data_IF_553347834571
#
_entry.id   IF_553347834571
#
_cell.length_a   1.000
_cell.length_b   1.000
_cell.length_c   1.000
_cell.angle_alpha   90.00
_cell.angle_beta   90.00
_cell.angle_gamma   90.00
#
_symmetry.space_group_name_H-M   'P 1'
#
loop_
_entity.id
_entity.type
_entity.pdbx_description
1 polymer ?
#
# COMPACT_ATOMS: atom_id res chain seq x y z
N UNK A 1 -31.37 2.84 60.12
CA UNK A 1 -32.20 4.35 60.08
C UNK A 1 -30.43 5.09 59.86
N UNK A 2 -29.75 6.00 59.17
CA UNK A 2 -28.71 6.63 59.39
C UNK A 2 -27.38 5.66 58.24
N UNK A 3 -27.74 6.32 57.10
CA UNK A 3 -26.36 7.00 56.24
C UNK A 3 -26.81 7.38 54.94
N UNK A 4 -27.22 8.46 55.12
CA UNK A 4 -27.25 9.22 53.87
C UNK A 4 -26.32 10.63 53.60
N UNK A 5 -25.49 11.24 53.32
CA UNK A 5 -25.05 12.43 53.07
C UNK A 5 -23.41 12.04 53.32
N UNK A 6 -22.83 11.26 52.07
CA UNK A 6 -21.06 12.12 51.86
C UNK A 6 -21.07 12.03 50.55
N UNK A 7 -21.85 11.85 49.37
CA UNK A 7 -21.83 11.15 47.73
C UNK A 7 -21.54 12.66 47.06
N UNK A 8 -21.88 13.83 47.27
CA UNK A 8 -21.96 14.54 46.26
C UNK A 8 -20.64 15.94 46.13
N UNK A 9 -19.65 15.69 46.88
CA UNK A 9 -18.25 16.34 46.11
C UNK A 9 -17.06 15.84 46.19
N UNK A 10 -17.59 14.84 45.21
CA UNK A 10 -16.62 14.02 44.44
C UNK A 10 -16.55 13.51 42.84
N UNK A 11 -17.18 14.25 42.17
CA UNK A 11 -17.92 14.63 41.06
C UNK A 11 -17.30 15.70 40.44
N UNK A 12 -16.08 16.32 40.56
CA UNK A 12 -16.10 17.57 40.08
C UNK A 12 -14.45 17.89 39.50
N UNK A 13 -13.89 16.79 39.67
CA UNK A 13 -11.94 17.00 39.76
C UNK A 13 -11.55 15.65 38.80
N UNK A 14 -12.55 15.51 38.33
CA UNK A 14 -11.97 13.98 37.31
C UNK A 14 -12.25 14.39 35.56
N UNK A 15 -12.50 16.08 35.22
CA UNK A 15 -13.06 16.47 34.12
C UNK A 15 -11.92 17.41 33.50
N UNK A 16 -10.32 16.94 33.46
CA UNK A 16 -9.73 18.02 33.26
C UNK A 16 -8.40 16.71 32.31
N UNK A 17 -8.41 15.56 32.93
CA UNK A 17 -6.80 14.87 32.26
C UNK A 17 -7.60 14.06 30.87
N UNK A 18 -8.25 14.18 30.02
CA UNK A 18 -8.48 13.92 28.62
C UNK A 18 -8.58 14.43 27.61
N UNK A 19 -7.66 15.22 27.71
CA UNK A 19 -7.85 16.19 26.72
C UNK A 19 -6.46 16.63 26.11
N UNK A 20 -5.40 16.43 26.62
CA UNK A 20 -3.97 16.22 26.26
C UNK A 20 -3.68 15.70 25.11
N UNK A 21 -4.25 14.31 24.71
CA UNK A 21 -3.96 13.43 23.65
C UNK A 21 -4.26 13.67 22.30
N UNK A 22 -5.76 14.28 22.31
CA UNK A 22 -5.84 14.75 20.60
C UNK A 22 -4.92 15.84 20.97
N UNK A 23 -4.38 16.84 21.41
CA UNK A 23 -3.11 18.34 20.73
C UNK A 23 -2.21 17.69 19.99
N UNK A 24 -1.80 16.23 20.02
CA UNK A 24 -0.38 15.81 19.40
C UNK A 24 -0.59 15.50 17.29
N UNK A 25 -1.83 15.15 17.25
CA UNK A 25 -2.24 14.94 15.49
C UNK A 25 -2.74 16.04 15.23
N UNK A 26 -3.13 17.49 15.89
CA UNK A 26 -2.96 18.94 15.38
C UNK A 26 -1.77 19.38 15.43
N UNK A 27 -0.34 19.40 15.11
CA UNK A 27 1.18 19.60 15.34
C UNK A 27 1.68 19.44 13.62
N UNK A 28 0.88 18.90 12.97
CA UNK A 28 1.31 18.10 11.92
C UNK A 28 0.70 19.38 10.31
N UNK A 29 -0.70 20.03 11.21
CA UNK A 29 -1.51 20.96 10.31
C UNK A 29 -0.89 22.14 10.20
N UNK A 30 -0.07 22.73 11.41
CA UNK A 30 0.43 23.78 11.65
C UNK A 30 1.91 24.04 10.49
N UNK A 31 2.38 23.30 9.75
CA UNK A 31 3.70 23.90 9.22
C UNK A 31 2.78 24.15 7.48
N UNK A 32 2.00 23.67 7.21
CA UNK A 32 1.38 23.32 5.65
C UNK A 32 0.67 24.71 5.85
N UNK A 33 -0.02 25.44 6.51
CA UNK A 33 -0.81 26.87 5.91
C UNK A 33 -0.53 27.63 5.40
N UNK A 34 0.83 27.68 4.92
CA UNK A 34 1.29 28.72 4.21
C UNK A 34 1.48 28.45 3.04
N UNK A 35 0.23 28.43 2.29
CA UNK A 35 -0.02 28.25 1.08
C UNK A 35 -0.59 27.00 0.30
N UNK A 36 -1.41 26.44 1.34
CA UNK A 36 -2.69 25.28 0.71
C UNK A 36 -3.87 26.17 0.42
N UNK A 37 -3.81 25.42 -0.99
CA UNK A 37 -5.15 26.31 -1.86
C UNK A 37 -6.14 25.85 -0.92
N UNK A 38 -7.52 26.62 -1.38
CA UNK A 38 -8.21 26.76 -0.19
C UNK A 38 -9.46 25.20 -0.76
N UNK A 39 -9.58 24.13 0.34
CA UNK A 39 -9.99 23.39 0.37
C UNK A 39 -11.42 23.62 0.88
N UNK A 40 -12.76 22.86 -0.03
CA UNK A 40 -13.96 22.36 1.13
C UNK A 40 -13.52 20.92 1.31
N UNK A 41 -14.14 20.58 3.12
CA UNK A 41 -14.36 19.62 3.23
C UNK A 41 -15.24 18.86 4.22
N UNK A 42 -15.16 17.68 4.50
CA UNK A 42 -16.19 17.37 5.20
C UNK A 42 -16.31 16.01 6.36
N UNK A 43 -16.28 16.17 7.47
CA UNK A 43 -15.85 15.33 8.52
C UNK A 43 -16.49 14.29 9.04
N UNK A 44 -16.92 13.13 8.82
CA UNK A 44 -17.11 12.11 9.43
C UNK A 44 -16.68 10.91 10.63
N UNK A 45 -17.39 11.01 11.62
CA UNK A 45 -17.26 10.66 12.92
C UNK A 45 -18.15 9.54 13.19
N UNK A 46 -17.31 7.90 13.50
CA UNK A 46 -17.98 7.30 13.61
C UNK A 46 -17.25 6.33 14.79
N UNK A 47 -18.23 5.50 15.89
CA UNK A 47 -18.03 4.92 16.91
C UNK A 47 -19.16 3.71 16.85
N UNK A 48 -18.37 2.55 17.33
CA UNK A 48 -19.12 0.89 17.62
C UNK A 48 -18.38 0.55 18.20
N UNK A 49 -19.25 -0.09 19.87
CA UNK A 49 -18.25 -1.02 20.85
C UNK A 49 -17.98 -2.51 20.43
N UNK A 50 -16.66 -2.35 20.25
CA UNK A 50 -16.03 -4.21 19.63
C UNK A 50 -16.73 -5.00 20.23
N UNK A 51 -16.80 -5.31 21.44
CA UNK A 51 -17.27 -6.27 22.52
C UNK A 51 -16.62 -7.93 22.12
N UNK A 52 -17.01 -8.44 21.47
CA UNK A 52 -16.56 -9.64 21.26
C UNK A 52 -15.75 -10.41 20.04
N UNK A 53 -16.17 -8.81 19.39
CA UNK A 53 -15.46 -8.74 18.27
C UNK A 53 -13.83 -9.41 17.56
N UNK A 54 -14.06 -10.08 16.77
CA UNK A 54 -12.01 -10.99 15.95
C UNK A 54 -11.89 -10.21 14.88
N UNK A 55 -12.70 -9.75 14.26
CA UNK A 55 -12.46 -9.28 12.81
C UNK A 55 -12.65 -8.08 12.81
N UNK A 56 -11.66 -6.82 12.06
CA UNK A 56 -11.96 -5.77 11.62
C UNK A 56 -11.63 -5.26 10.24
N UNK A 57 -12.96 -5.68 9.53
CA UNK A 57 -13.27 -5.48 7.45
C UNK A 57 -12.82 -4.08 7.55
N UNK A 58 -12.21 -3.82 6.78
CA UNK A 58 -11.98 -2.11 6.22
C UNK A 58 -11.95 -2.36 4.51
N UNK A 59 -12.98 -1.52 3.55
CA UNK A 59 -13.01 -1.75 2.42
C UNK A 59 -13.35 -0.16 2.12
N UNK A 60 -12.15 0.61 1.76
CA UNK A 60 -11.94 1.87 1.28
C UNK A 60 -11.14 1.52 -0.39
N UNK A 61 -12.15 2.31 -1.61
CA UNK A 61 -11.56 2.36 -2.21
C UNK A 61 -10.46 3.36 -3.09
N UNK A 62 -10.42 4.32 -2.06
CA UNK A 62 -9.52 5.19 -1.80
C UNK A 62 -9.08 6.31 -0.96
N UNK A 63 -7.53 6.59 -0.78
CA UNK A 63 -7.62 7.50 0.34
C UNK A 63 -6.39 7.20 1.30
N UNK A 64 -5.84 7.59 2.61
CA UNK A 64 -5.30 7.44 3.28
C UNK A 64 -5.58 6.89 4.43
N UNK A 65 -5.18 5.88 5.21
CA UNK A 65 -5.48 5.20 5.89
C UNK A 65 -4.54 4.91 7.51
N UNK A 66 -4.93 5.77 8.09
CA UNK A 66 -4.22 5.82 9.54
C UNK A 66 -4.28 4.57 10.82
N UNK A 67 -4.43 3.52 10.55
CA UNK A 67 -4.87 2.50 11.58
C UNK A 67 -3.96 2.24 12.62
N UNK A 68 -4.38 3.03 13.61
CA UNK A 68 -4.05 2.10 15.22
C UNK A 68 -4.82 1.00 15.82
N UNK A 69 -4.29 0.45 16.50
CA UNK A 69 -4.76 -0.49 17.63
C UNK A 69 -4.55 0.31 19.17
N UNK A 70 -5.88 0.24 19.93
CA UNK A 70 -5.69 0.88 21.25
C UNK A 70 -6.31 -0.14 22.30
N UNK A 71 -5.65 0.05 23.70
CA UNK A 71 -6.37 -0.85 24.55
C UNK A 71 -8.35 -0.48 25.01
N UNK A 72 -9.08 0.65 24.15
CA UNK A 72 -9.85 0.25 24.51
C UNK A 72 -11.25 -0.47 23.55
N UNK A 73 -11.98 -1.15 24.01
CA UNK A 73 -12.81 -1.95 23.45
C UNK A 73 -13.55 -1.48 22.21
N UNK A 74 -13.39 0.20 21.96
CA UNK A 74 -14.44 0.87 20.72
C UNK A 74 -13.31 0.76 20.04
N UNK A 75 -13.90 0.34 18.79
CA UNK A 75 -13.62 0.93 17.37
C UNK A 75 -13.91 2.30 16.82
N UNK A 76 -13.09 3.72 16.94
CA UNK A 76 -13.09 4.37 16.62
C UNK A 76 -12.94 5.15 15.21
N UNK A 77 -13.86 5.95 14.23
CA UNK A 77 -13.28 6.26 13.18
C UNK A 77 -13.29 8.01 12.83
N UNK A 78 -11.91 8.36 12.57
CA UNK A 78 -12.25 9.83 12.28
C UNK A 78 -12.16 10.32 10.79
N UNK A 79 -12.98 10.45 9.59
CA UNK A 79 -12.68 10.60 8.27
C UNK A 79 -12.73 11.57 7.81
N UNK A 80 -11.63 12.23 7.27
CA UNK A 80 -11.57 13.70 6.46
C UNK A 80 -11.95 14.08 5.11
N UNK A 81 -12.79 14.10 4.07
CA UNK A 81 -13.57 14.43 3.10
C UNK A 81 -12.89 15.47 2.46
N UNK A 82 -11.74 15.87 1.32
CA UNK A 82 -11.16 17.18 1.08
C UNK A 82 -11.82 17.63 -0.46
N UNK A 83 -11.74 18.59 -1.15
CA UNK A 83 -11.71 18.40 -2.54
C UNK A 83 -11.18 20.08 -2.27
N UNK A 84 -10.53 20.11 -3.57
CA UNK A 84 -9.70 21.97 -4.17
C UNK A 84 -10.81 22.44 -4.28
N UNK A 85 -10.89 23.79 -4.53
CA UNK A 85 -11.53 24.91 -5.12
C UNK A 85 -11.01 25.27 -6.54
N UNK A 86 -11.92 25.57 -7.46
CA UNK A 86 -13.18 25.68 -7.34
C UNK A 86 -13.95 24.21 -7.59
N UNK A 87 -14.93 24.11 -6.86
CA UNK A 87 -15.28 22.63 -6.81
C UNK A 87 -16.07 22.35 -8.41
N UNK A 88 -15.39 20.84 -9.06
CA UNK A 88 -15.98 20.24 -9.85
C UNK A 88 -17.57 19.46 -9.49
N UNK A 89 -18.02 19.65 -10.41
CA UNK A 89 -19.74 18.86 -10.43
C UNK A 89 -19.52 17.45 -10.12
N UNK A 90 -18.27 16.77 -10.29
CA UNK A 90 -17.73 15.70 -9.49
C UNK A 90 -17.15 15.41 -8.31
N UNK A 91 -16.33 16.31 -8.11
CA UNK A 91 -15.75 16.26 -7.17
C UNK A 91 -16.81 16.85 -5.47
N UNK A 92 -18.05 17.74 -5.75
CA UNK A 92 -18.99 18.09 -5.30
C UNK A 92 -20.15 17.03 -5.05
N UNK A 93 -20.29 15.92 -5.97
CA UNK A 93 -20.88 14.81 -6.34
C UNK A 93 -20.08 13.49 -5.06
N UNK A 94 -19.01 13.81 -5.07
CA UNK A 94 -18.36 13.12 -4.15
C UNK A 94 -18.33 13.41 -2.57
N UNK A 95 -18.09 14.49 -2.73
CA UNK A 95 -18.52 15.16 -1.14
C UNK A 95 -20.35 15.22 -0.54
N UNK A 96 -20.48 15.07 -1.74
CA UNK A 96 -22.19 15.04 -1.03
C UNK A 96 -22.47 13.29 -0.81
N UNK A 97 -22.42 13.03 -1.61
CA UNK A 97 -23.12 10.99 -1.70
C UNK A 97 -21.92 10.25 -1.74
N UNK A 98 -21.20 10.19 -0.83
CA UNK A 98 -20.31 9.26 -0.41
C UNK A 98 -20.57 9.00 0.99
N UNK A 99 -20.56 7.47 0.96
CA UNK A 99 -21.12 6.84 2.38
C UNK A 99 -19.81 6.38 3.40
N UNK A 100 -19.82 6.94 4.32
CA UNK A 100 -18.78 5.82 5.23
C UNK A 100 -19.68 5.10 5.74
N UNK A 101 -19.55 3.77 5.82
CA UNK A 101 -20.12 3.50 7.23
C UNK A 101 -19.67 2.51 8.17
N UNK A 102 -19.74 2.74 9.47
CA UNK A 102 -19.06 2.24 10.83
C UNK A 102 -20.11 0.97 11.33
N UNK A 103 -20.32 -0.03 10.98
CA UNK A 103 -20.99 -1.04 11.80
C UNK A 103 -20.45 -2.35 12.07
N UNK A 104 -21.05 -3.42 13.14
CA UNK A 104 -20.87 -3.94 13.80
C UNK A 104 -22.02 -4.91 13.03
N UNK A 105 -21.40 -6.87 12.95
CA UNK A 105 -22.70 -8.09 12.63
C UNK A 105 -21.78 -9.03 13.60
N UNK A 106 -22.20 -9.56 14.80
CA UNK A 106 -21.99 -10.45 15.06
C UNK A 106 -20.30 -10.18 15.60
N UNK A 107 -19.43 -10.72 15.54
CA UNK A 107 -17.82 -11.05 15.82
C UNK A 107 -17.17 -10.15 14.69
N UNK A 108 -17.68 -9.72 13.40
CA UNK A 108 -16.79 -8.95 12.65
C UNK A 108 -17.12 -7.03 12.72
N UNK A 109 -16.41 -6.05 12.91
CA UNK A 109 -16.40 -5.08 12.75
C UNK A 109 -16.31 -4.73 11.38
N UNK A 110 -16.78 -3.71 10.92
CA UNK A 110 -16.77 -3.26 9.22
C UNK A 110 -16.88 -1.38 9.48
N UNK A 111 -16.11 -1.09 8.58
CA UNK A 111 -15.27 0.16 8.04
C UNK A 111 -15.67 -0.05 6.84
N UNK A 112 -16.39 0.68 6.15
CA UNK A 112 -16.79 0.15 4.56
C UNK A 112 -17.11 2.02 3.86
N UNK A 113 -16.25 2.27 3.02
CA UNK A 113 -16.75 3.57 2.13
C UNK A 113 -17.57 3.40 0.91
N UNK A 114 -18.26 4.14 0.19
CA UNK A 114 -19.21 3.96 -0.70
C UNK A 114 -19.07 4.93 -1.53
N UNK A 115 -18.18 5.12 -2.82
CA UNK A 115 -18.23 6.08 -3.38
C UNK A 115 -19.65 6.55 -4.63
N UNK A 116 -20.18 7.58 -5.10
CA UNK A 116 -20.79 7.23 -5.87
C UNK A 116 -21.38 6.68 -6.92
N UNK A 117 -22.07 6.12 -7.18
CA UNK A 117 -22.03 5.09 -8.39
C UNK A 117 -21.49 5.75 -9.93
N UNK A 118 -20.68 4.83 -10.43
CA UNK A 118 -20.27 5.41 -11.67
C UNK A 118 -18.88 6.00 -11.40
N UNK A 119 -18.28 6.58 -10.27
CA UNK A 119 -17.13 7.34 -9.83
C UNK A 119 -16.12 7.18 -10.10
N UNK A 120 -16.13 5.27 -9.77
CA UNK A 120 -14.93 4.58 -10.30
C UNK A 120 -14.54 4.33 -12.14
N UNK A 121 -15.77 4.03 -11.96
CA UNK A 121 -15.94 3.19 -14.05
C UNK A 121 -15.01 3.89 -15.18
N UNK A 122 -15.17 5.28 -14.43
CA UNK A 122 -15.11 6.07 -15.85
C UNK A 122 -13.31 6.42 -15.92
N UNK A 123 -12.46 5.95 -15.40
CA UNK A 123 -11.33 6.36 -15.18
C UNK A 123 -11.15 7.83 -15.11
N UNK A 124 -12.48 8.97 -14.52
CA UNK A 124 -12.58 10.25 -14.95
C UNK A 124 -12.21 10.73 -13.33
N UNK A 125 -11.55 10.18 -12.30
CA UNK A 125 -10.84 11.08 -11.43
C UNK A 125 -9.55 11.70 -12.12
N UNK A 126 -9.35 11.68 -13.23
CA UNK A 126 -8.20 12.40 -13.65
C UNK A 126 -9.63 14.31 -13.87
N UNK A 127 -8.95 14.58 -12.72
CA UNK A 127 -9.38 15.99 -12.37
C UNK A 127 -10.05 16.36 -11.30
N UNK A 128 -10.74 15.56 -10.70
CA UNK A 128 -11.12 15.19 -9.69
C UNK A 128 -9.81 15.28 -8.26
N UNK A 129 -9.27 16.74 -7.92
CA UNK A 129 -8.45 16.87 -6.77
C UNK A 129 -9.24 16.69 -5.39
N UNK A 130 -9.68 15.41 -5.47
CA UNK A 130 -10.24 15.00 -3.95
C UNK A 130 -9.27 14.30 -3.21
N UNK A 131 -9.45 13.92 -1.77
CA UNK A 131 -8.85 13.53 -0.76
C UNK A 131 -9.41 12.61 0.42
N UNK A 132 -9.19 11.33 1.05
CA UNK A 132 -10.05 10.72 1.68
C UNK A 132 -8.90 10.46 2.38
N UNK A 133 -9.01 10.91 3.92
CA UNK A 133 -8.35 10.98 5.28
C UNK A 133 -9.20 9.84 6.16
N UNK A 134 -8.70 8.48 6.72
CA UNK A 134 -9.51 8.10 7.42
C UNK A 134 -8.04 7.74 8.77
N UNK A 135 -8.52 8.00 9.92
CA UNK A 135 -8.38 8.03 11.11
C UNK A 135 -9.15 6.67 11.63
N UNK A 136 -8.72 4.97 11.75
CA UNK A 136 -9.44 4.31 12.74
C UNK A 136 -8.06 3.84 14.19
N UNK A 137 -8.95 3.90 15.12
CA UNK A 137 -8.39 3.40 16.27
C UNK A 137 -9.31 1.96 16.86
N UNK A 138 -8.37 1.30 16.55
CA UNK A 138 -9.53 -0.19 16.96
C UNK A 138 -8.64 -0.85 18.16
N UNK A 139 -9.93 -2.17 18.77
CA UNK A 139 -9.18 -2.40 20.01
C UNK A 139 -8.12 -3.47 19.46
N UNK A 140 -7.04 -3.55 20.17
CA UNK A 140 -6.09 -4.67 19.95
C UNK A 140 -5.88 -6.06 19.81
N UNK A 141 -5.67 -6.85 19.29
CA UNK A 141 -5.38 -8.47 19.18
C UNK A 141 -6.87 -8.71 17.81
N UNK A 142 -7.35 -7.65 17.31
CA UNK A 142 -7.93 -7.91 15.99
C UNK A 142 -7.40 -8.58 14.89
N UNK A 143 -8.48 -9.60 14.21
CA UNK A 143 -7.67 -9.68 12.80
C UNK A 143 -7.79 -8.83 11.84
N UNK A 144 -7.22 -8.53 11.47
CA UNK A 144 -7.49 -7.19 10.00
C UNK A 144 -7.39 -7.84 8.60
N UNK A 145 -8.54 -7.30 8.09
CA UNK A 145 -8.55 -7.32 6.31
C UNK A 145 -9.17 -6.44 5.92
N UNK A 146 -7.96 -5.87 5.37
CA UNK A 146 -7.79 -4.61 4.58
C UNK A 146 -7.77 -4.39 2.94
N UNK A 147 -8.86 -4.10 2.31
CA UNK A 147 -8.75 -3.60 1.35
C UNK A 147 -8.95 -2.13 0.77
N UNK A 148 -7.70 -1.91 0.01
CA UNK A 148 -7.83 -0.29 -0.37
C UNK A 148 -7.57 -0.84 -2.05
N UNK A 149 -8.00 -0.05 -3.11
CA UNK A 149 -7.57 0.30 -4.30
C UNK A 149 -6.66 1.28 -4.56
N UNK A 150 -6.84 2.06 -4.20
CA UNK A 150 -5.56 3.40 -4.37
C UNK A 150 -5.26 3.99 -3.17
N UNK A 151 -4.21 4.26 -2.84
CA UNK A 151 -3.50 5.27 -2.08
C UNK A 151 -2.68 4.53 -0.63
N UNK A 152 -2.53 5.04 0.22
CA UNK A 152 -1.62 4.90 1.04
C UNK A 152 -2.54 3.95 2.64
N UNK A 153 -1.89 3.07 3.03
CA UNK A 153 -2.38 2.56 3.98
C UNK A 153 -1.20 2.82 5.42
N UNK A 154 -1.09 3.88 6.85
CA UNK A 154 0.15 3.63 7.45
C UNK A 154 -0.75 3.14 8.73
N UNK A 155 0.48 2.67 9.88
CA UNK A 155 -0.40 2.56 10.84
C UNK A 155 0.51 1.34 11.89
N UNK A 156 0.59 0.83 13.08
CA UNK A 156 1.15 0.02 13.90
C UNK A 156 0.16 0.02 15.39
N UNK A 157 0.73 -1.08 16.16
CA UNK A 157 0.16 -1.48 17.29
C UNK A 157 -0.02 -3.35 16.73
N UNK A 158 -1.05 -4.08 18.02
CA UNK A 158 -0.81 -5.30 18.15
C UNK A 158 -2.30 -5.93 17.56
N UNK A 159 -2.20 -6.78 16.56
CA UNK A 159 -2.99 -7.26 15.79
C UNK A 159 -3.06 -8.60 16.16
N UNK A 160 -4.27 -9.63 15.61
CA UNK A 160 -4.06 -11.04 15.51
C UNK A 160 -3.54 -11.45 14.38
N UNK A 161 -4.07 -11.84 13.39
CA UNK A 161 -3.30 -11.98 12.21
C UNK A 161 -3.87 -10.36 10.99
N UNK A 162 -2.98 -10.06 10.37
CA UNK A 162 -3.11 -8.89 9.11
C UNK A 162 -3.37 -9.31 8.17
N UNK A 163 -4.06 -8.86 7.17
CA UNK A 163 -4.41 -9.67 6.03
C UNK A 163 -4.75 -8.13 4.93
N UNK A 164 -3.52 -7.70 4.04
CA UNK A 164 -3.95 -6.67 3.06
C UNK A 164 -3.89 -6.61 1.87
N UNK A 165 -4.75 -5.93 1.00
CA UNK A 165 -4.73 -6.37 -0.48
C UNK A 165 -5.02 -4.43 -1.30
N UNK A 166 -3.72 -4.25 -0.90
CA UNK A 166 -3.92 -2.71 -1.86
C UNK A 166 -3.86 -2.94 -3.31
N UNK A 167 -4.17 -1.89 -4.03
CA UNK A 167 -4.17 -1.73 -5.32
C UNK A 167 -3.15 -1.37 -6.26
N UNK A 168 -2.80 -0.14 -5.60
CA UNK A 168 -1.33 0.94 -5.94
C UNK A 168 -1.54 1.91 -5.05
N UNK A 169 -0.56 1.96 -4.20
CA UNK A 169 0.18 2.86 -3.40
C UNK A 169 1.04 2.30 -1.90
N UNK A 170 0.81 2.94 -1.32
CA UNK A 170 1.73 2.39 -0.08
C UNK A 170 1.27 1.85 1.11
N UNK A 171 2.03 0.85 2.01
CA UNK A 171 1.95 -0.14 3.10
C UNK A 171 3.13 0.66 3.96
N UNK A 172 2.50 1.54 5.37
CA UNK A 172 3.60 1.64 5.87
C UNK A 172 3.50 1.17 7.03
N UNK A 173 3.88 0.22 7.94
CA UNK A 173 2.98 -0.38 9.23
C UNK A 173 4.53 -0.43 10.38
N UNK A 174 4.23 0.40 10.84
CA UNK A 174 5.16 0.71 12.25
C UNK A 174 5.38 1.28 13.63
N UNK A 175 5.84 1.05 14.71
CA UNK A 175 6.32 -0.43 14.99
C UNK A 175 4.74 -1.41 15.06
N UNK A 176 5.15 -2.72 14.03
CA UNK A 176 3.66 -3.83 14.60
C UNK A 176 3.93 -4.59 15.14
N UNK A 177 3.00 -5.81 15.79
CA UNK A 177 2.71 -7.06 16.25
C UNK A 177 1.96 -7.72 15.59
N UNK A 178 2.22 -8.88 15.32
CA UNK A 178 1.00 -9.71 14.97
C UNK A 178 1.23 -11.15 15.31
N UNK A 179 0.31 -11.66 16.76
CA UNK A 179 -0.40 -12.70 17.14
C UNK A 179 -0.35 -14.21 16.05
N UNK A 180 -1.12 -13.43 14.60
CA UNK A 180 -1.41 -14.73 13.71
C UNK A 180 0.09 -14.59 12.39
N UNK A 181 -0.71 -14.86 11.33
CA UNK A 181 -0.11 -14.50 9.93
C UNK A 181 -0.64 -12.99 9.74
N UNK A 182 1.18 -12.94 8.63
CA UNK A 182 0.94 -11.22 8.26
C UNK A 182 0.80 -11.21 6.71
N UNK A 183 -0.34 -11.25 6.03
CA UNK A 183 -0.39 -11.52 4.65
C UNK A 183 -0.28 -10.08 3.56
N UNK A 184 0.42 -9.62 3.09
CA UNK A 184 0.15 -8.13 2.47
C UNK A 184 0.58 -8.65 1.07
N UNK A 185 -0.56 -7.98 -0.03
CA UNK A 185 -0.81 -7.85 -1.32
C UNK A 185 -0.85 -6.48 -1.82
N UNK A 186 0.29 -6.00 -2.49
CA UNK A 186 0.60 -4.82 -3.24
C UNK A 186 0.32 -4.93 -4.82
N UNK A 187 -0.77 -4.21 -5.70
CA UNK A 187 -0.36 -4.12 -6.74
C UNK A 187 0.60 -3.44 -7.41
N UNK A 188 0.98 -2.24 -7.01
CA UNK A 188 1.90 -1.25 -7.16
C UNK A 188 2.26 -0.28 -6.51
N UNK A 189 3.56 -0.04 -6.11
CA UNK A 189 3.96 0.75 -4.73
C UNK A 189 4.90 -0.53 -3.68
N UNK A 190 4.75 0.43 -2.79
CA UNK A 190 5.76 0.20 -1.63
C UNK A 190 5.13 -0.61 -0.18
N UNK A 191 5.64 -1.32 0.24
CA UNK A 191 5.38 -2.09 1.31
C UNK A 191 7.02 -1.91 2.34
N UNK A 192 6.23 -1.09 3.43
CA UNK A 192 7.40 -0.89 4.72
C UNK A 192 6.94 -1.14 5.80
N UNK A 193 7.55 -2.05 6.52
CA UNK A 193 7.57 -3.11 7.80
C UNK A 193 8.28 -3.02 8.77
N UNK A 194 7.99 -2.34 10.28
CA UNK A 194 8.66 -2.55 11.29
C UNK A 194 8.18 -3.60 12.38
N UNK A 195 8.83 -4.76 12.55
CA UNK A 195 8.03 -6.05 13.59
C UNK A 195 8.62 -5.15 14.73
N UNK A 196 7.69 -5.39 15.68
CA UNK A 196 8.46 -5.21 17.40
C UNK A 196 8.45 -6.21 17.78
N UNK A 197 7.74 -7.48 17.13
CA UNK A 197 8.28 -8.96 17.82
C UNK A 197 8.57 -9.71 17.07
N UNK A 198 9.17 -11.24 16.92
CA UNK A 198 8.87 -12.36 16.07
C UNK A 198 7.94 -12.98 15.30
N UNK A 199 7.98 -13.06 14.11
CA UNK A 199 6.55 -14.07 13.49
C UNK A 199 6.75 -15.23 14.51
N UNK A 200 5.00 -15.24 14.32
CA UNK A 200 5.13 -16.24 15.25
C UNK A 200 3.63 -17.60 14.64
N UNK A 201 3.57 -17.26 12.74
CA UNK A 201 3.17 -17.97 12.20
C UNK A 201 3.25 -17.72 10.73
N UNK A 202 3.63 -18.18 9.55
CA UNK A 202 3.67 -18.21 8.25
C UNK A 202 3.36 -16.89 7.68
N UNK A 203 3.94 -16.02 7.20
CA UNK A 203 3.80 -14.71 6.60
C UNK A 203 4.06 -14.44 5.27
N UNK A 204 3.33 -13.62 4.33
CA UNK A 204 3.65 -13.64 3.01
C UNK A 204 3.48 -12.25 2.61
N UNK A 205 4.74 -11.59 1.89
CA UNK A 205 4.76 -10.19 1.57
C UNK A 205 4.78 -10.25 -0.21
N UNK A 206 3.83 -10.06 -0.94
CA UNK A 206 4.21 -9.52 -2.12
C UNK A 206 3.83 -8.01 -3.06
N UNK A 207 4.69 -7.58 -3.56
CA UNK A 207 4.32 -6.40 -4.61
C UNK A 207 4.39 -6.88 -5.79
N UNK A 208 3.85 -6.55 -6.48
CA UNK A 208 3.74 -6.46 -8.08
C UNK A 208 5.09 -5.43 -8.84
N UNK A 209 4.67 -4.13 -8.78
CA UNK A 209 5.83 -3.53 -9.14
C UNK A 209 6.49 -2.52 -7.58
N UNK A 210 7.50 -2.68 -7.24
CA UNK A 210 7.99 -1.38 -6.28
C UNK A 210 8.83 -2.66 -5.63
N UNK A 211 8.93 -1.58 -3.93
CA UNK A 211 9.93 -2.02 -3.11
C UNK A 211 9.75 -2.57 -2.01
N UNK A 212 9.98 -3.52 -1.20
CA UNK A 212 9.66 -4.57 -0.09
C UNK A 212 10.75 -4.01 1.06
N UNK A 213 10.86 -3.23 2.00
CA UNK A 213 11.85 -3.06 2.98
C UNK A 213 10.83 -3.53 4.80
N UNK A 214 11.86 -4.10 5.14
CA UNK A 214 11.54 -5.11 6.46
C UNK A 214 12.24 -4.92 7.29
N UNK A 215 12.02 -4.12 8.58
CA UNK A 215 12.66 -4.11 9.58
C UNK A 215 12.81 -5.49 10.66
N UNK A 216 13.42 -6.82 11.18
CA UNK A 216 13.13 -7.68 11.59
C UNK A 216 14.25 -7.26 13.33
N UNK A 217 13.09 -7.76 14.01
CA UNK A 217 13.99 -7.56 15.95
C UNK A 217 15.23 -8.12 15.68
N UNK A 218 16.36 -8.21 16.71
CA UNK A 218 17.23 -8.38 16.61
C UNK A 218 17.45 -9.98 16.63
N UNK A 219 16.42 -10.09 17.53
CA UNK A 219 16.21 -12.04 18.21
C UNK A 219 15.23 -12.51 17.24
N UNK A 220 15.21 -11.86 15.68
CA UNK A 220 13.86 -12.94 15.23
C UNK A 220 14.48 -14.49 14.64
N UNK A 221 13.92 -15.63 14.90
CA UNK A 221 14.07 -16.57 14.34
C UNK A 221 12.96 -16.90 13.84
N UNK A 222 13.09 -17.11 12.07
CA UNK A 222 12.28 -17.21 10.93
C UNK A 222 13.04 -17.63 10.13
N UNK A 223 12.80 -18.91 8.96
CA UNK A 223 12.94 -19.12 7.58
C UNK A 223 12.13 -17.98 6.32
N UNK A 224 13.60 -17.49 5.81
CA UNK A 224 13.37 -16.63 4.88
C UNK A 224 13.07 -16.55 3.70
N UNK A 225 12.25 -16.60 2.34
CA UNK A 225 12.59 -17.42 1.18
C UNK A 225 11.88 -15.55 0.17
N UNK A 226 13.38 -14.63 0.06
CA UNK A 226 12.87 -13.77 -0.64
C UNK A 226 13.15 -13.71 -2.38
N UNK A 227 11.84 -13.22 -2.73
CA UNK A 227 12.25 -13.78 -4.84
C UNK A 227 11.42 -12.40 -5.18
N UNK A 228 13.07 -11.79 -6.42
CA UNK A 228 12.62 -10.86 -7.03
C UNK A 228 12.61 -11.63 -8.49
N UNK A 229 11.41 -10.65 -9.22
CA UNK A 229 11.39 -11.01 -10.98
C UNK A 229 12.60 -10.16 -11.82
N UNK A 230 12.56 -9.15 -11.84
CA UNK A 230 13.18 -8.17 -11.54
C UNK A 230 13.90 -7.16 -10.50
N UNK A 231 15.14 -6.99 -10.67
CA UNK A 231 15.42 -6.39 -9.23
C UNK A 231 16.68 -7.03 -8.36
N UNK A 232 16.65 -6.04 -7.12
CA UNK A 232 17.62 -6.32 -6.11
C UNK A 232 17.41 -7.09 -4.75
N UNK A 233 17.97 -7.97 -4.11
CA UNK A 233 17.64 -8.68 -2.91
C UNK A 233 18.85 -8.54 -1.90
N UNK A 234 18.36 -7.28 -0.96
CA UNK A 234 19.47 -6.86 0.18
C UNK A 234 19.56 -7.61 1.49
N UNK A 235 20.15 -7.48 2.55
CA UNK A 235 20.04 -8.22 3.77
C UNK A 235 19.83 -9.71 3.99
N UNK A 236 19.69 -10.34 3.05
CA UNK A 236 19.64 -11.74 2.76
C UNK A 236 21.06 -12.44 2.15
N UNK A 237 21.72 -13.32 2.99
CA UNK A 237 23.22 -13.61 2.90
C UNK A 237 22.69 -14.61 1.82
N UNK A 238 23.95 -14.08 0.66
CA UNK A 238 23.54 -14.78 -0.63
C UNK A 238 24.09 -16.20 -0.30
N UNK A 239 23.50 -17.51 -1.02
CA UNK A 239 24.20 -18.42 -0.71
C UNK A 239 25.26 -19.05 -2.28
N UNK A 240 25.19 -18.04 -2.83
CA UNK A 240 26.25 -18.35 -3.76
C UNK A 240 26.75 -17.03 -4.49
N UNK A 241 27.86 -16.78 -4.12
CA UNK A 241 28.43 -15.19 -4.75
C UNK A 241 28.39 -14.92 -6.35
N UNK A 242 27.20 -13.88 -6.71
CA UNK A 242 27.01 -13.88 -7.94
C UNK A 242 27.13 -12.14 -7.87
N UNK A 243 28.09 -11.60 -7.82
CA UNK A 243 28.26 -9.91 -7.22
C UNK A 243 28.12 -9.58 -8.95
N UNK A 244 26.54 -8.61 -9.26
CA UNK A 244 26.56 -8.66 -10.82
C UNK A 244 25.41 -7.56 -10.21
N UNK A 245 25.56 -6.11 -11.23
CA UNK A 245 24.33 -5.15 -11.63
C UNK A 245 22.80 -5.60 -12.04
N UNK A 246 21.88 -5.64 -11.38
CA UNK A 246 20.66 -5.94 -12.06
C UNK A 246 20.12 -7.53 -12.26
N UNK A 247 19.73 -8.12 -11.46
CA UNK A 247 19.39 -9.43 -12.13
C UNK A 247 17.52 -9.83 -12.58
N UNK A 248 17.65 -10.72 -13.48
CA UNK A 248 16.99 -10.90 -13.67
C UNK A 248 16.79 -12.24 -13.16
N UNK A 249 15.38 -12.70 -12.46
CA UNK A 249 14.54 -13.75 -11.45
C UNK A 249 15.99 -14.09 -10.25
N UNK A 250 15.52 -13.56 -9.34
CA UNK A 250 16.52 -13.93 -8.03
C UNK A 250 15.58 -14.26 -6.87
N UNK A 251 16.29 -15.55 -6.37
CA UNK A 251 15.85 -16.17 -5.46
C UNK A 251 17.17 -16.38 -3.98
N UNK A 252 16.53 -15.74 -2.88
CA UNK A 252 17.36 -15.92 -2.00
C UNK A 252 16.46 -16.62 -0.54
N UNK A 253 16.97 -17.70 0.05
CA UNK A 253 16.44 -18.16 1.31
C UNK A 253 17.49 -17.78 2.29
N UNK A 254 17.52 -18.24 3.21
CA UNK A 254 18.32 -17.54 4.84
C UNK A 254 16.96 -18.58 5.93
N UNK A 255 18.00 -18.74 6.74
CA UNK A 255 17.64 -19.17 8.14
C UNK A 255 18.10 -18.09 8.81
N UNK A 256 17.07 -17.28 9.56
CA UNK A 256 17.65 -16.40 10.82
C UNK A 256 17.15 -17.38 11.99
N UNK A 257 18.27 -17.28 13.11
CA UNK A 257 18.62 -18.14 14.13
C UNK A 257 18.34 -19.48 13.95
N UNK A 258 17.51 -19.64 15.07
CA UNK A 258 17.31 -21.34 14.99
C UNK A 258 16.66 -21.72 13.38
N UNK A 259 15.83 -20.80 13.00
CA UNK A 259 14.54 -21.19 12.14
C UNK A 259 13.30 -21.15 12.75
N UNK A 260 12.47 -21.43 12.10
CA UNK A 260 10.98 -20.96 12.78
C UNK A 260 9.91 -20.81 11.48
N UNK A 261 8.82 -19.60 12.04
CA UNK A 261 7.62 -19.60 10.89
C UNK A 261 8.44 -19.15 9.35
N UNK A 262 8.10 -19.63 8.20
CA UNK A 262 8.16 -19.01 6.89
C UNK A 262 7.76 -17.58 6.42
N UNK A 263 8.92 -16.64 6.37
CA UNK A 263 8.19 -15.21 5.58
C UNK A 263 8.85 -15.47 4.13
N UNK A 264 7.35 -15.52 3.16
CA UNK A 264 7.28 -15.82 2.17
C UNK A 264 7.64 -14.47 1.17
N UNK A 265 8.77 -13.68 0.44
CA UNK A 265 8.97 -11.99 0.10
C UNK A 265 8.81 -12.39 -1.57
N UNK A 266 7.60 -11.65 -2.35
CA UNK A 266 8.01 -11.67 -3.18
C UNK A 266 7.84 -10.36 -4.17
N UNK A 267 8.45 -9.71 -4.65
CA UNK A 267 8.27 -8.35 -5.77
C UNK A 267 8.71 -8.89 -7.48
N UNK A 268 7.50 -8.55 -7.73
CA UNK A 268 7.87 -8.96 -9.20
C UNK A 268 8.57 -7.68 -10.49
N UNK A 269 8.62 -6.59 -10.18
CA UNK A 269 9.84 -5.78 -10.28
C UNK A 269 10.14 -4.70 -9.39
N UNK A 270 11.00 -4.30 -8.59
CA UNK A 270 11.98 -3.46 -7.72
C UNK A 270 12.80 -4.18 -6.74
N UNK A 271 12.27 -3.97 -5.68
CA UNK A 271 14.11 -3.91 -4.56
C UNK A 271 13.12 -5.03 -3.66
N UNK A 272 13.84 -5.65 -2.74
CA UNK A 272 13.69 -6.46 -1.40
C UNK A 272 14.54 -6.10 -0.48
N UNK A 273 14.58 -4.98 0.71
CA UNK A 273 15.31 -4.99 1.75
C UNK A 273 14.96 -5.26 2.78
N UNK A 274 15.85 -5.82 3.68
CA UNK A 274 15.92 -7.03 4.52
C UNK A 274 16.97 -5.97 5.82
N UNK A 275 16.38 -5.60 6.47
CA UNK A 275 17.30 -5.31 7.85
C UNK A 275 16.71 -6.32 9.00
N UNK A 276 18.26 -6.36 10.10
CA UNK A 276 18.19 -6.89 11.41
C UNK A 276 18.67 -5.84 11.87
N UNK A 277 17.79 -5.82 13.44
CA UNK A 277 18.67 -4.78 14.35
C UNK A 277 17.14 -3.93 14.97
N UNK A 278 16.27 -4.02 14.78
CA UNK A 278 15.18 -3.17 14.56
C UNK A 278 15.77 -1.72 14.97
N UNK A 279 16.55 -0.85 13.93
CA UNK A 279 16.65 0.49 14.76
C UNK A 279 15.17 0.89 14.79
N UNK A 280 14.90 0.55 15.98
CA UNK A 280 13.58 0.87 16.79
C UNK A 280 13.68 2.31 16.60
N UNK A 281 12.57 2.81 15.96
CA UNK A 281 12.62 4.49 15.65
C UNK A 281 12.67 5.38 16.32
N UNK A 282 12.89 4.94 17.76
CA UNK A 282 13.10 5.20 19.28
C UNK A 282 14.85 5.85 18.83
N UNK A 283 15.87 4.45 18.73
CA UNK A 283 17.42 4.76 18.38
C UNK A 283 17.89 5.86 17.79
N UNK A 284 17.14 5.65 16.59
CA UNK A 284 17.35 7.31 15.91
C UNK A 284 16.97 7.96 16.08
N UNK A 285 15.98 8.34 16.36
CA UNK A 285 15.24 9.51 17.25
C UNK A 285 16.28 10.13 18.60
N UNK A 286 17.13 9.07 18.81
CA UNK A 286 17.76 9.37 20.41
C UNK A 286 19.22 9.59 19.87
N UNK A 287 19.63 8.75 18.91
CA UNK A 287 20.99 9.21 18.22
C UNK A 287 21.24 10.25 17.02
N UNK A 288 19.73 10.31 17.14
CA UNK A 288 19.56 12.56 16.03
C UNK A 288 19.55 13.01 17.31
N UNK A 289 18.84 12.88 18.65
CA UNK A 289 18.81 13.91 19.41
C UNK A 289 19.96 14.46 20.18
N UNK A 290 20.90 12.78 20.54
CA UNK A 290 22.09 12.94 21.44
C UNK A 290 23.15 13.46 20.58
N UNK A 291 23.30 13.11 19.42
CA UNK A 291 24.26 14.10 18.29
C UNK A 291 24.16 15.43 18.13
N UNK A 292 24.60 16.28 19.42
CA UNK A 292 25.02 17.78 19.26
C UNK A 292 25.48 17.65 17.66
N UNK A 293 25.10 18.94 17.24
CA UNK A 293 25.76 19.30 15.75
C UNK A 293 26.81 20.22 16.06
N UNK A 294 28.32 19.82 16.34
CA UNK A 294 29.39 20.21 16.64
C UNK A 294 29.38 20.62 15.14
N UNK A 295 29.04 21.63 14.27
CA UNK A 295 29.44 21.93 13.06
C UNK A 295 31.01 23.04 13.42
N UNK A 296 32.00 22.00 13.34
CA UNK A 296 33.47 22.69 13.11
C UNK A 296 34.04 23.20 11.94
N UNK A 297 33.31 24.97 11.89
CA UNK A 297 33.57 25.36 10.57
C UNK A 297 34.94 26.15 10.74
N UNK A 298 36.08 24.99 10.93
CA UNK A 298 37.13 25.48 9.93
C UNK A 298 37.50 25.75 8.49
N UNK A 299 38.15 26.80 7.90
CA UNK A 299 38.20 27.25 6.97
C UNK A 299 39.15 27.38 6.28
N UNK A 300 39.67 25.74 5.88
CA UNK A 300 40.94 26.42 5.21
C UNK A 300 40.70 24.62 4.14
N UNK A 301 41.34 25.18 3.09
CA UNK A 301 41.65 24.22 2.25
C UNK A 301 40.49 23.13 1.26
N UNK A 302 40.10 24.02 0.75
CA UNK A 302 39.10 23.47 -0.30
C UNK A 302 40.14 24.08 -1.70
N UNK A 303 41.70 23.36 -1.95
CA UNK A 303 42.06 24.15 -3.22
C UNK A 303 41.18 23.16 -4.72
N UNK A 304 40.41 23.69 -5.67
CA UNK A 304 39.90 23.44 -6.62
C UNK A 304 41.15 22.72 -7.63
N UNK A 305 40.87 20.93 -7.35
CA UNK A 305 42.00 20.18 -8.71
C UNK A 305 40.99 20.36 -10.13
N UNK A 306 41.31 21.74 -10.84
CA UNK A 306 40.96 21.60 -11.97
C UNK A 306 41.37 20.07 -12.99
N UNK A 307 41.08 19.40 -12.81
CA UNK A 307 41.04 18.21 -14.17
C UNK A 307 39.88 18.48 -14.95
N UNK A 308 40.30 18.96 -16.25
CA UNK A 308 39.87 19.60 -17.48
C UNK A 308 39.59 17.80 -18.13
N UNK A 309 38.48 17.34 -17.89
CA UNK A 309 37.65 16.04 -18.42
C UNK A 309 36.97 16.36 -19.36
N UNK A 310 37.05 16.48 -20.59
CA UNK A 310 36.17 17.27 -21.68
C UNK A 310 35.20 16.73 -21.79
N UNK A 311 34.03 17.44 -21.24
CA UNK A 311 32.61 17.74 -21.17
C UNK A 311 32.24 16.53 -22.06
N UNK A 312 32.32 16.28 -23.22
CA UNK A 312 31.60 15.91 -24.40
C UNK A 312 31.65 14.65 -24.58
N UNK A 313 32.65 13.62 -23.92
CA UNK A 313 32.91 12.06 -23.81
C UNK A 313 30.93 11.43 -23.10
N UNK A 314 31.15 11.85 -21.72
CA UNK A 314 30.21 10.92 -20.82
C UNK A 314 28.71 11.34 -21.64
N UNK A 315 28.45 12.82 -22.14
CA UNK A 315 27.25 12.77 -22.65
C UNK A 315 27.18 12.17 -24.08
N UNK A 316 28.29 11.74 -24.68
CA UNK A 316 28.18 10.73 -25.60
C UNK A 316 27.56 9.47 -25.24
N UNK A 317 28.59 8.95 -24.67
CA UNK A 317 28.19 7.36 -23.72
C UNK A 317 26.96 7.49 -22.91
N UNK A 318 26.50 8.40 -22.40
CA UNK A 318 24.74 8.59 -21.90
C UNK A 318 24.01 8.73 -22.91
N UNK A 319 23.83 9.12 -24.04
CA UNK A 319 23.53 9.04 -25.34
C UNK A 319 23.05 8.14 -25.78
N UNK A 320 23.73 7.13 -26.49
CA UNK A 320 24.42 6.01 -26.68
C UNK A 320 23.24 4.70 -26.27
N UNK A 321 24.32 4.84 -24.74
CA UNK A 321 23.46 3.80 -24.25
C UNK A 321 21.99 4.07 -23.95
N UNK A 322 21.04 5.25 -23.99
CA UNK A 322 20.01 5.80 -23.66
C UNK A 322 18.93 5.13 -25.39
N UNK A 323 19.62 5.37 -26.19
CA UNK A 323 19.19 4.58 -27.44
C UNK A 323 19.14 3.25 -27.45
N UNK A 324 20.16 2.55 -27.31
CA UNK A 324 20.09 1.36 -27.27
C UNK A 324 19.76 0.60 -25.96
N UNK A 325 18.82 0.82 -25.05
CA UNK A 325 18.10 0.21 -24.19
C UNK A 325 16.50 0.89 -24.52
N UNK A 326 16.18 2.52 -24.86
CA UNK A 326 15.21 2.11 -25.54
C UNK A 326 14.93 1.24 -26.72
N UNK A 327 15.81 1.27 -27.62
CA UNK A 327 15.30 -0.13 -29.24
C UNK A 327 15.07 -1.31 -28.53
N UNK A 328 15.71 -1.76 -27.32
CA UNK A 328 15.67 -2.89 -26.99
C UNK A 328 14.13 -2.82 -26.39
N UNK A 329 14.01 -2.01 -25.37
CA UNK A 329 12.73 -1.90 -24.57
C UNK A 329 11.37 -2.01 -25.94
N UNK A 330 11.59 -1.53 -27.01
CA UNK A 330 10.80 -1.18 -28.54
C UNK A 330 10.47 -2.66 -28.95
N UNK A 331 11.40 -3.45 -28.97
CA UNK A 331 11.28 -4.81 -29.35
C UNK A 331 10.85 -5.98 -28.79
N UNK A 332 10.88 -5.89 -26.97
CA UNK A 332 10.58 -6.41 -25.96
C UNK A 332 9.31 -6.02 -25.98
N UNK A 333 8.47 -5.20 -26.21
CA UNK A 333 6.83 -4.77 -26.51
C UNK A 333 6.06 -5.25 -27.62
N UNK A 334 7.36 -4.46 -28.52
CA UNK A 334 6.79 -5.33 -29.83
C UNK A 334 6.36 -6.87 -29.85
N UNK A 335 7.42 -7.89 -28.77
CA UNK A 335 7.02 -9.20 -28.80
C UNK A 335 5.94 -9.34 -27.84
N UNK A 336 6.01 -9.16 -26.77
CA UNK A 336 4.65 -8.96 -25.52
C UNK A 336 3.44 -8.56 -26.94
N UNK A 337 3.17 -7.63 -27.91
CA UNK A 337 1.93 -7.51 -28.35
C UNK A 337 1.82 -8.79 -29.35
N UNK A 338 2.68 -9.52 -29.88
CA UNK A 338 2.47 -10.16 -30.38
C UNK A 338 2.05 -11.50 -30.18
N UNK A 339 2.24 -11.53 -29.04
CA UNK A 339 2.04 -12.77 -27.62
C UNK A 339 0.76 -12.45 -27.62
N UNK A 340 0.19 -11.37 -27.21
CA UNK A 340 -1.17 -10.78 -26.60
C UNK A 340 -2.50 -10.94 -27.84
N UNK A 341 -1.85 -10.78 -29.05
CA UNK A 341 -2.22 -11.38 -30.54
C UNK A 341 -2.51 -12.37 -30.94
N UNK A 342 -2.09 -13.40 -30.31
CA UNK A 342 -1.60 -15.12 -30.72
C UNK A 342 -2.52 -15.82 -29.59
N UNK A 343 -2.56 -15.10 -28.28
CA UNK A 343 -3.30 -15.48 -26.90
C UNK A 343 -5.47 -15.39 -27.61
N UNK A 344 -5.17 -13.98 -27.84
CA UNK A 344 -6.48 -13.50 -28.39
C UNK A 344 -7.58 -14.46 -29.27
N UNK A 345 -5.97 -14.95 -30.73
CA UNK A 345 -6.73 -15.55 -31.64
C UNK A 345 -7.19 -17.71 -30.92
N UNK A 346 -6.48 -17.02 -30.14
CA UNK A 346 -6.71 -18.60 -29.45
C UNK A 346 -8.10 -18.78 -29.10
N UNK A 347 -8.25 -17.86 -27.66
CA UNK A 347 -9.75 -17.42 -27.31
C UNK A 347 -10.56 -17.58 -28.22
N UNK A 348 -10.55 -16.69 -29.31
CA UNK A 348 -10.95 -16.84 -30.56
C UNK A 348 -11.60 -18.28 -31.10
N UNK A 349 -10.64 -18.56 -31.46
CA UNK A 349 -11.00 -19.95 -31.81
C UNK A 349 -11.59 -20.95 -30.68
N UNK A 350 -11.24 -20.97 -29.55
CA UNK A 350 -11.88 -21.66 -28.75
C UNK A 350 -13.24 -21.65 -28.44
N UNK A 351 -13.78 -20.22 -28.83
CA UNK A 351 -15.00 -19.47 -29.10
C UNK A 351 -16.34 -19.87 -29.91
N UNK A 352 -15.38 -20.09 -31.07
CA UNK A 352 -15.98 -20.67 -32.56
C UNK A 352 -16.11 -22.04 -31.86
N UNK A 353 -15.25 -22.70 -31.09
CA UNK A 353 -15.42 -24.04 -31.62
C UNK A 353 -16.70 -24.53 -30.24
N UNK A 354 -16.80 -24.05 -28.91
CA UNK A 354 -18.16 -23.33 -28.49
C UNK A 354 -19.06 -23.24 -28.95
N UNK A 355 -19.26 -22.33 -29.56
CA UNK A 355 -20.42 -21.94 -30.62
C UNK A 355 -20.89 -23.28 -31.49
N UNK A 356 -20.17 -23.99 -31.73
CA UNK A 356 -20.90 -25.43 -33.00
C UNK A 356 -21.14 -26.15 -32.25
N UNK A 357 -20.59 -26.57 -30.68
CA UNK A 357 -21.04 -27.36 -30.01
C UNK A 357 -22.21 -27.21 -29.31
N UNK A 358 -22.40 -25.85 -28.60
CA UNK A 358 -23.42 -25.46 -28.29
C UNK A 358 -25.06 -25.30 -29.30
N UNK A 359 -24.93 -25.50 -30.40
CA UNK A 359 -25.78 -25.21 -31.60
C UNK A 359 -25.64 -26.94 -32.01
N UNK A 360 -24.84 -28.08 -31.92
CA UNK A 360 -25.14 -29.08 -32.07
C UNK A 360 -25.87 -29.93 -30.92
N UNK A 361 -25.94 -29.84 -29.76
CA UNK A 361 -26.17 -30.18 -28.44
C UNK A 361 -27.58 -29.53 -28.52
N UNK A 362 -28.26 -28.43 -29.02
CA UNK A 362 -29.65 -27.67 -28.99
C UNK A 362 -30.21 -27.23 -27.15
N UNK A 363 -28.86 -26.58 -26.48
CA UNK A 363 -28.57 -26.14 -25.63
C UNK A 363 -29.96 -25.13 -25.39
N UNK A 364 -30.54 -24.73 -24.32
CA UNK A 364 -31.49 -23.84 -24.33
C UNK A 364 -31.13 -22.42 -24.27
N UNK A 365 -31.87 -21.66 -24.61
CA UNK A 365 -31.81 -19.98 -24.66
C UNK A 365 -30.69 -19.53 -23.69
N UNK A 366 -31.14 -20.35 -22.48
CA UNK A 366 -30.27 -19.51 -21.21
C UNK A 366 -28.80 -19.83 -21.16
N UNK A 367 -28.54 -20.96 -21.80
CA UNK A 367 -26.89 -21.69 -21.72
C UNK A 367 -26.60 -20.62 -23.12
N UNK A 368 -26.96 -20.31 -23.36
CA UNK A 368 -26.57 -18.81 -24.64
C UNK A 368 -26.24 -17.53 -24.65
N UNK A 369 -27.23 -17.13 -23.53
CA UNK A 369 -27.03 -15.86 -22.74
C UNK A 369 -26.00 -15.88 -21.93
N UNK A 370 -25.95 -16.88 -20.96
CA UNK A 370 -24.41 -17.02 -19.73
C UNK A 370 -23.43 -16.93 -20.85
N UNK A 371 -22.93 -17.50 -21.66
CA UNK A 371 -21.97 -18.23 -22.28
C UNK A 371 -21.61 -16.18 -23.37
N UNK A 372 -23.03 -15.64 -23.60
CA UNK A 372 -22.12 -14.44 -24.41
C UNK A 372 -22.14 -13.77 -23.22
N UNK A 373 -22.75 -13.42 -21.94
CA UNK A 373 -22.34 -12.44 -20.75
C UNK A 373 -20.54 -12.63 -20.69
N UNK A 374 -20.30 -14.16 -20.29
CA UNK A 374 -18.88 -14.94 -20.20
C UNK A 374 -18.38 -13.97 -21.12
N UNK A 375 -18.37 -13.96 -22.52
CA UNK A 375 -17.81 -13.31 -23.42
C UNK A 375 -17.64 -12.23 -23.54
N UNK A 376 -18.70 -11.33 -23.10
CA UNK A 376 -18.77 -9.68 -23.03
C UNK A 376 -17.88 -9.24 -21.87
N UNK A 377 -17.67 -9.94 -21.07
CA UNK A 377 -16.62 -9.97 -20.06
C UNK A 377 -15.13 -10.05 -20.34
N UNK A 378 -14.78 -11.38 -20.85
CA UNK A 378 -13.52 -11.73 -21.37
C UNK A 378 -13.16 -10.54 -22.12
N UNK A 379 -13.88 -10.19 -23.47
CA UNK A 379 -13.69 -9.05 -24.11
C UNK A 379 -13.18 -7.83 -23.44
N UNK A 380 -13.59 -7.73 -22.44
CA UNK A 380 -13.76 -6.50 -22.15
C UNK A 380 -12.57 -6.05 -21.23
N UNK A 381 -11.93 -7.36 -20.55
CA UNK A 381 -10.47 -7.33 -19.62
C UNK A 381 -9.61 -7.42 -20.65
N UNK A 382 -9.56 -7.89 -21.37
CA UNK A 382 -8.26 -7.98 -22.82
C UNK A 382 -8.11 -6.81 -23.76
N UNK A 383 -9.58 -5.92 -24.00
CA UNK A 383 -9.46 -4.47 -24.36
C UNK A 383 -9.00 -3.43 -23.40
N UNK A 384 -9.04 -3.87 -22.14
CA UNK A 384 -8.70 -3.04 -21.03
C UNK A 384 -7.05 -3.04 -20.99
N UNK A 385 -6.59 -4.47 -21.04
CA UNK A 385 -5.31 -4.79 -21.00
C UNK A 385 -4.19 -3.86 -21.80
N UNK A 386 -5.25 -4.19 -23.25
CA UNK A 386 -4.19 -3.78 -24.56
C UNK A 386 -4.07 -1.91 -24.40
N UNK A 387 -5.15 -1.99 -23.65
CA UNK A 387 -5.34 -0.07 -23.32
C UNK A 387 -4.37 0.62 -22.45
N UNK A 388 -4.01 -0.17 -21.08
CA UNK A 388 -3.01 0.09 -20.39
C UNK A 388 -1.44 -0.03 -21.14
N UNK A 389 -1.08 -1.23 -21.38
CA UNK A 389 -0.11 -1.17 -22.50
C UNK A 389 0.05 0.18 -23.62
N UNK A 390 -0.91 0.28 -24.49
CA UNK A 390 -0.28 1.52 -25.26
C UNK A 390 -0.21 2.48 -24.61
N UNK A 391 -0.81 3.17 -23.40
CA UNK A 391 -1.25 4.07 -22.61
C UNK A 391 0.69 4.22 -21.97
N UNK A 392 1.16 3.02 -21.26
CA UNK A 392 2.64 2.84 -20.93
C UNK A 392 3.59 2.82 -21.93
N UNK A 393 3.30 2.78 -23.28
CA UNK A 393 3.84 3.01 -24.20
C UNK A 393 3.93 4.20 -24.75
N UNK A 394 2.97 5.36 -24.51
CA UNK A 394 3.03 6.85 -24.90
C UNK A 394 3.82 7.63 -23.92
N UNK A 395 3.70 6.89 -22.12
CA UNK A 395 4.30 7.88 -21.59
C UNK A 395 5.90 7.89 -21.29
N UNK A 396 6.39 6.65 -22.13
CA UNK A 396 7.67 6.80 -21.80
C UNK A 396 7.91 7.34 -23.43
N UNK A 397 7.56 7.37 -24.35
CA UNK A 397 7.71 8.05 -25.50
C UNK A 397 7.92 9.64 -25.48
N UNK A 398 6.66 10.06 -25.15
CA UNK A 398 6.33 11.22 -24.78
C UNK A 398 7.36 12.05 -23.65
N UNK A 399 8.53 11.19 -23.68
CA UNK A 399 9.42 12.52 -22.63
C UNK A 399 10.19 12.93 -23.20
N UNK A 400 10.51 13.69 -23.56
CA UNK A 400 11.85 14.34 -24.31
C UNK A 400 13.29 14.11 -23.47
#
# INVERSE_FOLDING_TARGET
MLKSTYFVLTTALLGATGVAATLQTSHRNLRQERGQEPRESRTINGAVTGGDARVLRIDVPFGTLHLLTSRSNELKVHAVRSAKKPLSAEARRWLDQSVLTVSRNGNVLTVKDQPPTGFLEKGNSKGADIDLEIEISAPAGLDVDLQLKYGSADGGGQFGAFKGVVGAGEVDLHPISCGGALDLHVGAGQISLGLESPLRRDSKLWSGAGEITIDLPKNTNADVSAEVGVGDIEGVPATSRSDGEIKIGGKRRTRFGQGGPKLDIHVGAGSIQISRGGKTFGDELQASMEAEPTVDFSPADVTPDQDDEKPGQIDREIAKALKEASAESERAMAEAEREIKRAMAEVDRAMAEARREIRSEHLGPDIEAIVRSAMKTARGASDQALREVRRSLKRITSKP
#
